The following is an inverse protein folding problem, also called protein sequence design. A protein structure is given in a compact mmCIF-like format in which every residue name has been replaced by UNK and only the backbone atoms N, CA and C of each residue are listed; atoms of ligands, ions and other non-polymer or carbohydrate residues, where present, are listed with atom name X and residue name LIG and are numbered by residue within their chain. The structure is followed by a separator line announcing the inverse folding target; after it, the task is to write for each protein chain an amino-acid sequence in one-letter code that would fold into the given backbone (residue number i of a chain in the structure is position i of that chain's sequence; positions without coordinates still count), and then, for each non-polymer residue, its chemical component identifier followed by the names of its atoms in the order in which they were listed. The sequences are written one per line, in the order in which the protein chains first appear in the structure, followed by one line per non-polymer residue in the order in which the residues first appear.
data_IF_119114790300
#
_entry.id   IF_119114790300
#
_cell.length_a   1.000
_cell.length_b   1.000
_cell.length_c   1.000
_cell.angle_alpha   90.00
_cell.angle_beta   90.00
_cell.angle_gamma   90.00
#
_symmetry.space_group_name_H-M   'P 1'
#
loop_
_entity.id
_entity.type
_entity.pdbx_description
1 polymer ?
#
# COMPACT_ATOMS: atom_id res chain seq x y z
N UNK A 1 12.89 -8.27 13.64
CA UNK A 1 11.22 -8.41 13.58
C UNK A 1 11.62 -8.29 11.70
N UNK A 2 10.12 -7.75 11.28
CA UNK A 2 10.29 -7.63 9.99
C UNK A 2 10.32 -6.21 9.45
N UNK A 3 11.32 -5.76 8.48
CA UNK A 3 11.45 -3.99 8.58
C UNK A 3 10.62 -3.44 7.77
N UNK A 4 9.50 -1.94 7.72
CA UNK A 4 8.64 -1.50 6.96
C UNK A 4 9.42 -1.10 5.83
N UNK A 5 9.23 -1.62 4.98
CA UNK A 5 10.12 -1.39 3.22
C UNK A 5 9.74 0.38 2.77
N UNK A 6 9.30 0.77 4.07
CA UNK A 6 8.75 2.52 3.59
C UNK A 6 9.71 3.05 4.54
N UNK A 7 9.41 3.05 5.74
CA UNK A 7 10.31 4.28 6.65
C UNK A 7 11.46 3.60 7.76
N UNK A 8 11.51 1.67 7.03
CA UNK A 8 13.18 1.36 7.32
C UNK A 8 12.65 1.05 8.91
N UNK A 9 11.40 1.22 9.92
CA UNK A 9 11.08 0.84 10.99
C UNK A 9 11.06 -1.18 11.32
N UNK A 10 11.95 -1.43 11.98
CA UNK A 10 11.90 -2.84 12.59
C UNK A 10 11.07 -2.81 13.40
N UNK A 11 9.68 -3.48 13.53
CA UNK A 11 8.96 -3.79 14.06
C UNK A 11 8.08 -4.75 14.40
N UNK A 12 8.45 -5.31 15.80
CA UNK A 12 7.26 -6.03 16.58
C UNK A 12 5.82 -6.35 15.63
N UNK A 13 4.75 -5.41 15.51
CA UNK A 13 3.54 -5.98 14.96
C UNK A 13 4.00 -5.63 13.52
N UNK A 14 5.36 -5.67 12.85
CA UNK A 14 4.62 -5.67 11.48
C UNK A 14 4.46 -6.50 10.64
N UNK A 15 3.61 -6.36 9.29
CA UNK A 15 2.51 -6.72 8.93
C UNK A 15 2.97 -7.08 7.13
N UNK A 16 2.30 -8.28 6.49
CA UNK A 16 2.36 -8.70 5.03
C UNK A 16 1.28 -8.24 4.43
N UNK A 17 1.37 -7.28 3.08
CA UNK A 17 0.24 -6.83 2.44
C UNK A 17 0.60 -8.22 1.12
N UNK A 18 0.27 -9.15 0.74
CA UNK A 18 0.01 -9.53 -0.93
C UNK A 18 -0.70 -9.13 -1.58
N UNK A 19 -0.34 -8.63 -2.91
CA UNK A 19 -0.85 -7.66 -3.77
C UNK A 19 -0.36 -8.19 -5.16
N UNK A 20 -0.87 -7.99 -6.52
CA UNK A 20 0.19 -8.20 -7.71
C UNK A 20 0.93 -9.10 -7.78
N UNK A 21 0.63 -10.41 -7.12
CA UNK A 21 2.18 -11.33 -6.77
C UNK A 21 2.67 -10.86 -6.60
N UNK A 22 3.08 -9.92 -5.46
CA UNK A 22 4.33 -9.90 -4.89
C UNK A 22 3.78 -9.20 -3.48
N UNK A 23 4.88 -9.68 -2.59
CA UNK A 23 4.84 -10.04 -0.64
C UNK A 23 5.62 -8.29 -0.13
N UNK A 24 4.73 -7.46 0.59
CA UNK A 24 5.03 -6.70 1.10
C UNK A 24 5.18 -6.11 2.63
N UNK A 25 6.16 -5.37 3.19
CA UNK A 25 6.51 -5.80 4.58
C UNK A 25 5.98 -4.17 4.66
N UNK A 26 5.52 -4.07 5.73
CA UNK A 26 4.80 -2.70 6.80
C UNK A 26 4.41 -2.84 8.04
N UNK A 27 5.01 -1.83 9.11
CA UNK A 27 5.00 -1.46 9.99
C UNK A 27 3.79 -0.84 10.45
N UNK A 28 2.60 -0.09 9.86
CA UNK A 28 1.58 1.12 9.63
C UNK A 28 0.98 0.70 8.70
N UNK A 29 -0.72 1.33 8.61
CA UNK A 29 -1.57 1.21 7.18
C UNK A 29 -0.95 2.35 6.76
N UNK A 30 -0.54 3.75 7.33
CA UNK A 30 0.14 4.80 6.09
C UNK A 30 1.17 4.48 5.10
N UNK A 31 2.23 3.89 5.87
CA UNK A 31 3.33 2.90 5.29
C UNK A 31 3.11 2.48 3.76
N UNK A 32 1.81 1.37 4.14
CA UNK A 32 1.26 0.25 3.56
C UNK A 32 0.51 1.34 2.21
N UNK A 33 -0.54 2.15 2.41
CA UNK A 33 -1.36 2.99 1.68
C UNK A 33 -0.13 3.84 1.06
N UNK A 34 0.65 4.37 1.54
CA UNK A 34 1.72 5.50 0.88
C UNK A 34 2.34 4.63 -0.23
N UNK A 35 2.77 3.19 -0.10
CA UNK A 35 3.63 2.84 -1.21
C UNK A 35 2.90 2.19 -2.42
N UNK A 36 1.46 1.56 -2.00
CA UNK A 36 0.80 0.17 -2.93
C UNK A 36 -0.38 0.98 -3.12
N UNK A 37 -1.20 2.07 -2.18
CA UNK A 37 -2.26 3.17 -3.06
C UNK A 37 -2.23 3.51 -4.06
N UNK A 38 -3.12 3.36 -5.13
CA UNK A 38 -2.77 4.52 -6.65
C UNK A 38 -3.13 5.70 -6.26
N UNK A 39 -2.90 6.96 -7.09
CA UNK A 39 -3.43 8.55 -7.21
C UNK A 39 -4.34 8.61 -7.43
N UNK A 40 -5.16 9.23 -7.26
CA UNK A 40 -6.37 9.37 -8.31
C UNK A 40 -5.90 10.71 -9.18
N UNK A 41 -6.06 10.88 -10.68
CA UNK A 41 -5.65 11.93 -11.52
C UNK A 41 -6.87 13.22 -11.42
N UNK A 42 -7.81 13.19 -10.82
CA UNK A 42 -8.49 14.29 -10.89
C UNK A 42 -8.41 15.12 -9.17
N UNK A 43 -8.42 14.24 -8.05
CA UNK A 43 -8.03 15.23 -7.02
C UNK A 43 -6.60 14.93 -6.15
N UNK A 44 -5.86 13.75 -6.50
CA UNK A 44 -4.23 13.81 -6.07
C UNK A 44 -4.69 12.92 -4.98
N UNK A 45 -5.72 12.58 -4.27
CA UNK A 45 -5.58 11.78 -2.90
C UNK A 45 -5.13 9.96 -3.16
N UNK A 46 -4.93 9.50 -2.32
CA UNK A 46 -4.67 8.08 -2.32
C UNK A 46 -5.92 7.49 -2.12
N UNK A 47 -5.97 6.26 -3.19
CA UNK A 47 -7.44 5.46 -3.63
C UNK A 47 -7.47 4.54 -2.39
N UNK A 48 -7.88 4.66 -1.57
CA UNK A 48 -7.88 3.31 -0.64
C UNK A 48 -9.36 2.30 -0.24
N UNK A 49 -9.90 2.82 -0.99
CA UNK A 49 -11.72 1.94 -0.52
C UNK A 49 -11.39 0.45 -1.73
N UNK A 50 -12.36 0.77 -2.33
CA UNK A 50 -12.79 -0.43 -3.46
C UNK A 50 -12.50 0.34 -4.67
N UNK A 51 -11.58 -0.70 -5.74
CA UNK A 51 -11.10 -0.54 -7.23
C UNK A 51 -12.28 -0.36 -7.71
N UNK A 52 -12.54 0.73 -8.72
CA UNK A 52 -13.08 0.62 -9.80
C UNK A 52 -12.38 0.68 -11.12
N UNK A 53 -12.27 -0.69 -11.83
CA UNK A 53 -12.32 -1.27 -13.35
C UNK A 53 -12.79 -0.18 -14.63
N UNK A 54 -12.34 0.46 -14.67
CA UNK A 54 -12.28 1.00 -15.64
C UNK A 54 -12.24 0.05 -17.38
N UNK A 55 -12.98 -0.29 -17.95
CA UNK A 55 -13.06 -1.29 -19.08
C UNK A 55 -12.24 -0.22 -20.04
N UNK A 56 -11.05 -0.51 -20.77
CA UNK A 56 -10.87 0.21 -21.68
C UNK A 56 -11.74 -0.22 -23.08
N UNK A 57 -11.92 0.72 -23.44
CA UNK A 57 -13.34 0.62 -24.47
C UNK A 57 -12.53 0.66 -25.90
#
# INVERSE_FOLDING_TARGET
MATCEVCGNDYYLSFEVVTAGQRHVFDSFECAIHKLAPVCAHCGCKVIGHGIEVEDA
#
